data_IF_986884678705
#
_entry.id   IF_986884678705
#
_cell.length_a   1.000
_cell.length_b   1.000
_cell.length_c   1.000
_cell.angle_alpha   90.00
_cell.angle_beta   90.00
_cell.angle_gamma   90.00
#
_symmetry.space_group_name_H-M   'P 1'
#
loop_
_entity.id
_entity.type
_entity.pdbx_description
1 polymer ?
#
# COMPACT_ATOMS: atom_id res chain seq x y z
N UNK A 1 9.13 -51.48 5.10
CA UNK A 1 10.64 -50.37 4.08
C UNK A 1 9.01 -49.23 3.47
N UNK A 2 8.03 -49.38 2.60
CA UNK A 2 7.62 -48.21 2.28
C UNK A 2 6.89 -47.78 2.72
N UNK A 3 5.84 -47.86 4.08
CA UNK A 3 5.26 -47.51 5.13
C UNK A 3 5.85 -46.18 6.20
N UNK A 4 7.29 -46.49 6.36
CA UNK A 4 8.13 -45.89 6.76
C UNK A 4 8.55 -44.37 5.78
N UNK A 5 8.69 -44.43 5.23
CA UNK A 5 9.05 -43.39 3.80
C UNK A 5 7.51 -42.23 3.87
N UNK A 6 6.08 -43.33 3.69
CA UNK A 6 5.12 -42.69 3.29
C UNK A 6 4.56 -42.04 4.40
N UNK A 7 5.23 -42.41 6.05
CA UNK A 7 4.65 -41.83 7.00
C UNK A 7 5.92 -40.84 7.70
N UNK A 8 7.14 -40.77 6.90
CA UNK A 8 8.42 -39.63 6.97
C UNK A 8 7.55 -38.57 5.70
N UNK A 9 7.11 -38.77 5.21
CA UNK A 9 6.52 -37.78 3.73
C UNK A 9 5.18 -37.23 4.36
N UNK A 10 4.15 -37.64 4.86
CA UNK A 10 2.88 -37.69 5.32
C UNK A 10 3.48 -36.63 6.55
N UNK A 11 4.40 -37.11 7.31
CA UNK A 11 5.01 -36.56 8.79
C UNK A 11 5.27 -34.78 8.46
N UNK A 12 6.10 -34.88 6.98
CA UNK A 12 6.99 -33.62 6.58
C UNK A 12 5.52 -32.62 6.36
N UNK A 13 4.12 -33.31 5.55
CA UNK A 13 3.21 -32.67 4.65
C UNK A 13 2.48 -32.25 6.15
N UNK A 14 2.17 -32.68 6.91
CA UNK A 14 1.84 -32.38 8.54
C UNK A 14 2.36 -31.19 9.08
N UNK A 15 3.78 -31.37 8.87
CA UNK A 15 4.18 -30.36 9.93
C UNK A 15 4.12 -29.02 8.99
N UNK A 16 4.35 -29.03 7.52
CA UNK A 16 4.38 -28.05 6.87
C UNK A 16 2.75 -27.01 7.13
N UNK A 17 1.86 -28.19 7.01
CA UNK A 17 0.19 -27.71 7.55
C UNK A 17 -0.09 -27.41 9.16
N UNK A 18 1.19 -27.78 9.43
CA UNK A 18 1.08 -27.29 11.19
C UNK A 18 1.67 -25.79 11.32
N UNK A 19 2.62 -25.61 10.62
CA UNK A 19 3.06 -24.12 10.51
C UNK A 19 2.64 -23.40 10.22
N UNK A 20 1.88 -23.67 9.03
CA UNK A 20 0.58 -23.25 7.63
C UNK A 20 -0.65 -22.92 8.95
N UNK A 21 -1.06 -23.49 9.94
CA UNK A 21 -2.23 -22.77 10.65
C UNK A 21 -2.17 -21.84 11.80
N UNK A 22 -0.90 -22.34 12.33
CA UNK A 22 -0.49 -21.49 13.49
C UNK A 22 -0.41 -19.56 13.41
N UNK A 23 -1.12 -18.80 12.59
CA UNK A 23 -0.40 -17.64 12.34
C UNK A 23 -1.77 -17.20 11.75
N UNK A 24 -1.63 -15.69 12.76
CA UNK A 24 -2.98 -14.76 12.03
C UNK A 24 -3.47 -14.24 11.24
N UNK A 25 -4.78 -14.44 11.31
CA UNK A 25 -6.24 -14.42 9.85
C UNK A 25 -6.24 -12.76 9.09
N UNK A 26 -5.50 -11.95 9.42
CA UNK A 26 -5.71 -10.23 9.40
C UNK A 26 -3.94 -9.96 8.24
N UNK A 27 -2.93 -10.89 8.30
CA UNK A 27 -1.85 -10.63 7.16
C UNK A 27 -2.28 -11.10 6.22
N UNK A 28 -1.78 -10.55 4.94
CA UNK A 28 -1.46 -10.33 3.47
C UNK A 28 -0.99 -11.75 3.23
N UNK A 29 -1.45 -12.44 2.33
CA UNK A 29 -1.04 -13.81 1.88
C UNK A 29 0.27 -13.74 1.47
N UNK A 30 1.05 -12.82 1.26
CA UNK A 30 2.47 -12.46 0.89
C UNK A 30 3.39 -12.49 2.24
N UNK A 31 2.62 -11.89 3.20
CA UNK A 31 3.92 -11.76 4.05
C UNK A 31 3.63 -12.88 5.03
N UNK A 32 2.80 -13.75 4.90
CA UNK A 32 2.91 -15.38 5.49
C UNK A 32 3.71 -15.98 4.49
N UNK A 33 3.37 -15.92 3.34
CA UNK A 33 4.56 -17.19 2.45
C UNK A 33 6.20 -16.67 3.02
N UNK A 34 6.55 -15.62 2.69
CA UNK A 34 7.57 -14.60 2.74
C UNK A 34 8.39 -15.52 4.54
N UNK A 35 7.64 -15.24 5.21
CA UNK A 35 7.94 -15.93 6.70
C UNK A 35 7.82 -17.43 6.66
N UNK A 36 7.31 -18.37 5.89
CA UNK A 36 7.29 -19.54 5.44
C UNK A 36 8.50 -19.98 4.39
N UNK A 37 8.84 -19.49 3.58
CA UNK A 37 9.75 -19.60 2.83
C UNK A 37 11.16 -19.79 3.65
N UNK A 38 11.39 -18.58 4.31
CA UNK A 38 13.01 -18.64 5.21
C UNK A 38 12.87 -19.67 6.20
N UNK A 39 11.63 -20.30 7.04
CA UNK A 39 11.46 -21.60 7.92
C UNK A 39 11.52 -22.59 7.13
N UNK A 40 10.84 -22.84 5.77
CA UNK A 40 11.08 -23.89 5.21
C UNK A 40 12.41 -24.49 4.50
N UNK A 41 13.07 -23.06 3.99
CA UNK A 41 14.56 -23.40 3.38
C UNK A 41 15.68 -24.05 4.82
N UNK A 42 15.78 -23.41 6.08
CA UNK A 42 16.27 -23.99 6.94
C UNK A 42 15.98 -25.24 7.33
N UNK A 43 14.72 -25.37 7.59
CA UNK A 43 13.94 -26.87 7.87
C UNK A 43 14.20 -28.11 6.90
N UNK A 44 14.92 -27.68 5.15
CA UNK A 44 14.55 -28.85 4.14
C UNK A 44 16.12 -29.16 4.58
N UNK A 45 17.07 -28.11 4.48
CA UNK A 45 18.39 -28.19 4.59
C UNK A 45 18.86 -28.74 6.06
N UNK A 46 18.22 -28.71 7.35
CA UNK A 46 18.32 -29.37 8.24
C UNK A 46 17.60 -30.77 8.36
N UNK A 47 16.68 -31.17 7.83
CA UNK A 47 16.48 -32.89 7.22
C UNK A 47 17.01 -33.05 6.26
N UNK A 48 17.80 -32.73 5.31
CA UNK A 48 18.57 -32.87 3.90
C UNK A 48 19.76 -33.51 4.70
N UNK A 49 20.21 -32.34 5.93
CA UNK A 49 21.72 -33.05 6.15
C UNK A 49 21.58 -34.28 7.35
N UNK A 50 20.47 -34.44 7.97
CA UNK A 50 20.22 -35.54 8.76
C UNK A 50 20.05 -36.85 7.74
N UNK A 51 18.79 -36.83 6.56
CA UNK A 51 19.60 -37.76 5.63
C UNK A 51 20.37 -38.03 4.82
N UNK A 52 21.15 -37.41 5.04
CA UNK A 52 22.56 -37.87 4.40
C UNK A 52 23.56 -38.19 5.52
N UNK A 53 23.52 -38.36 6.68
CA UNK A 53 24.22 -38.83 7.64
C UNK A 53 23.44 -40.64 7.77
N UNK A 54 22.28 -40.29 8.15
CA UNK A 54 21.30 -41.25 8.60
C UNK A 54 21.79 -42.67 7.00
N UNK A 55 21.50 -42.30 5.88
CA UNK A 55 22.00 -43.12 4.81
C UNK A 55 23.80 -43.64 4.67
N UNK A 56 24.58 -42.31 4.87
CA UNK A 56 25.61 -42.55 5.31
C UNK A 56 26.05 -43.66 6.84
N UNK A 57 25.24 -43.44 7.66
CA UNK A 57 24.94 -44.78 8.53
C UNK A 57 24.78 -45.84 8.37
N UNK A 58 23.60 -46.03 7.77
CA UNK A 58 22.72 -47.08 7.26
C UNK A 58 23.24 -48.01 6.58
N UNK A 59 24.14 -48.27 6.00
CA UNK A 59 24.97 -49.15 4.87
C UNK A 59 24.68 -50.20 4.34
N UNK A 60 22.99 -50.15 3.78
CA UNK A 60 21.69 -51.14 3.69
C UNK A 60 21.00 -50.35 3.02
N UNK A 61 20.77 -51.56 2.34
CA UNK A 61 20.35 -50.92 0.43
C UNK A 61 18.48 -51.00 0.84
N UNK A 62 18.00 -49.55 0.79
CA UNK A 62 17.43 -48.75 0.26
C UNK A 62 18.03 -48.16 -0.99
N UNK A 63 17.22 -48.56 -2.13
CA UNK A 63 17.67 -48.60 -3.60
C UNK A 63 18.29 -47.03 -3.52
N UNK A 64 19.70 -47.11 -3.79
CA UNK A 64 20.36 -45.89 -3.85
C UNK A 64 19.73 -44.95 -4.45
N UNK A 65 18.96 -45.29 -5.80
CA UNK A 65 18.53 -44.21 -6.61
C UNK A 65 16.96 -43.48 -5.88
N UNK A 66 16.09 -44.19 -5.06
CA UNK A 66 14.71 -43.80 -4.23
C UNK A 66 15.66 -42.73 -3.17
N UNK A 67 16.62 -42.74 -2.90
CA UNK A 67 17.18 -42.00 -1.63
C UNK A 67 17.63 -41.01 -2.42
N UNK A 68 18.50 -40.92 -4.02
CA UNK A 68 19.00 -39.58 -4.65
C UNK A 68 17.77 -39.07 -4.66
N UNK A 69 16.66 -39.43 -5.59
CA UNK A 69 15.51 -39.07 -5.78
C UNK A 69 15.11 -38.05 -4.34
N UNK A 70 15.11 -38.81 -3.38
CA UNK A 70 14.08 -37.51 -2.39
C UNK A 70 15.32 -36.74 -2.42
N UNK A 71 16.57 -37.27 -1.93
CA UNK A 71 17.55 -35.50 -1.62
C UNK A 71 17.40 -34.75 -2.79
N UNK A 72 17.19 -35.38 -4.05
CA UNK A 72 17.00 -34.71 -5.37
C UNK A 72 15.83 -33.29 -4.92
N UNK A 73 14.92 -33.57 -4.48
CA UNK A 73 13.71 -32.91 -4.33
C UNK A 73 13.44 -32.31 -3.44
N UNK A 74 14.48 -32.35 -2.11
CA UNK A 74 14.81 -31.78 -1.14
C UNK A 74 15.50 -30.57 -1.46
N UNK A 75 16.59 -30.83 -2.68
CA UNK A 75 17.48 -29.79 -2.67
C UNK A 75 16.84 -28.88 -3.26
N UNK A 76 15.92 -29.15 -4.55
CA UNK A 76 15.01 -28.16 -5.45
C UNK A 76 13.88 -27.55 -4.54
N UNK A 77 13.59 -27.62 -3.84
CA UNK A 77 12.85 -26.92 -2.88
C UNK A 77 13.53 -25.93 -1.91
N UNK A 78 14.90 -26.48 -1.66
CA UNK A 78 15.80 -25.62 -0.85
C UNK A 78 16.05 -24.22 -1.72
N UNK A 79 16.35 -24.56 -3.23
CA UNK A 79 16.90 -23.95 -4.31
C UNK A 79 15.95 -22.66 -4.39
N UNK A 80 14.90 -22.96 -4.84
CA UNK A 80 13.24 -22.64 -5.03
C UNK A 80 13.21 -21.53 -3.91
N UNK A 81 13.34 -22.11 -2.38
CA UNK A 81 13.20 -20.99 -1.51
C UNK A 81 14.01 -20.21 -1.33
N UNK A 82 15.65 -20.21 -1.35
CA UNK A 82 16.22 -19.11 -1.56
C UNK A 82 16.39 -18.25 -2.66
N UNK A 83 16.05 -18.69 -4.35
CA UNK A 83 15.81 -17.67 -4.77
C UNK A 83 14.80 -16.66 -4.92
N UNK A 84 13.61 -17.97 -4.24
CA UNK A 84 12.30 -16.52 -3.69
C UNK A 84 12.87 -15.43 -2.67
N UNK A 85 13.52 -15.97 -1.48
CA UNK A 85 14.17 -15.26 -0.73
C UNK A 85 14.94 -14.04 -1.16
N UNK A 86 16.18 -14.48 -1.83
CA UNK A 86 16.76 -13.40 -2.91
C UNK A 86 16.67 -11.91 -3.86
N UNK A 87 15.33 -13.00 -4.58
CA UNK A 87 14.02 -12.02 -4.67
C UNK A 87 13.52 -10.81 -3.90
N UNK A 88 12.93 -11.64 -2.87
CA UNK A 88 12.27 -10.62 -2.25
C UNK A 88 13.13 -9.84 -0.89
N UNK A 89 14.32 -9.95 -0.85
CA UNK A 89 15.16 -9.05 -0.37
C UNK A 89 15.37 -7.80 -1.46
N UNK A 90 15.77 -8.13 -2.29
CA UNK A 90 16.27 -7.01 -3.73
C UNK A 90 15.03 -5.87 -4.09
N UNK A 91 13.54 -6.73 -3.90
CA UNK A 91 12.66 -5.75 -4.44
C UNK A 91 11.59 -6.07 -3.15
N UNK A 92 11.49 -4.38 -3.26
CA UNK A 92 10.33 -3.88 -2.39
C UNK A 92 9.21 -3.27 -3.01
N UNK A 93 8.24 -4.80 -3.99
CA UNK A 93 7.58 -4.48 -4.38
C UNK A 93 6.11 -3.82 -4.02
N UNK A 94 5.24 -3.71 -5.06
CA UNK A 94 3.82 -3.15 -4.42
C UNK A 94 3.08 -4.68 -4.63
N UNK A 95 2.35 -4.15 -3.44
CA UNK A 95 0.89 -5.19 -3.27
C UNK A 95 0.72 -6.14 -4.35
N UNK A 96 0.75 -5.87 -5.31
CA UNK A 96 -0.11 -6.93 -6.56
C UNK A 96 1.22 -7.77 -6.87
N UNK A 97 2.44 -6.89 -7.40
CA UNK A 97 3.87 -8.07 -7.13
C UNK A 97 4.41 -9.01 -6.98
N UNK A 98 4.05 -8.96 -5.02
CA UNK A 98 4.00 -9.83 -4.13
C UNK A 98 3.23 -10.55 -3.90
N UNK A 99 1.72 -10.74 -4.41
CA UNK A 99 0.68 -11.64 -4.63
C UNK A 99 1.61 -12.80 -6.01
N UNK A 100 1.79 -12.06 -7.10
CA UNK A 100 2.63 -12.80 -8.17
C UNK A 100 3.70 -13.66 -7.54
N UNK A 101 4.20 -13.15 -6.91
CA UNK A 101 5.47 -14.07 -6.69
C UNK A 101 5.71 -15.05 -5.54
N UNK A 102 4.08 -14.61 -4.48
CA UNK A 102 3.86 -15.98 -3.54
C UNK A 102 3.23 -17.09 -4.35
N UNK A 103 2.36 -16.66 -5.47
CA UNK A 103 1.99 -17.54 -6.18
C UNK A 103 3.00 -18.60 -7.07
N UNK A 104 3.95 -18.11 -7.34
CA UNK A 104 4.78 -19.04 -8.39
C UNK A 104 5.55 -19.54 -7.35
N UNK A 105 6.02 -19.38 -6.24
CA UNK A 105 6.67 -19.91 -5.50
C UNK A 105 6.02 -21.39 -4.57
N UNK A 106 4.40 -20.91 -4.36
CA UNK A 106 3.68 -22.11 -4.25
C UNK A 106 3.56 -23.32 -5.54
N UNK A 107 3.27 -22.66 -6.48
CA UNK A 107 3.36 -23.35 -7.65
C UNK A 107 4.52 -24.28 -7.86
N UNK A 108 5.52 -23.57 -7.69
CA UNK A 108 7.17 -24.60 -7.91
C UNK A 108 7.20 -25.26 -6.68
N UNK A 109 7.20 -25.35 -5.55
CA UNK A 109 6.70 -26.63 -4.68
C UNK A 109 5.61 -27.59 -5.15
N UNK A 110 4.57 -27.33 -5.25
CA UNK A 110 3.29 -28.08 -6.03
C UNK A 110 4.10 -29.13 -6.97
N UNK A 111 4.61 -28.20 -7.77
CA UNK A 111 4.93 -29.00 -8.91
C UNK A 111 6.46 -30.17 -8.96
N UNK A 112 7.02 -29.64 -7.82
CA UNK A 112 8.11 -30.51 -7.32
C UNK A 112 7.33 -32.02 -6.93
N UNK A 113 6.29 -31.37 -5.48
CA UNK A 113 6.03 -32.53 -5.02
C UNK A 113 4.82 -33.78 -6.24
N UNK A 114 4.36 -33.14 -6.99
CA UNK A 114 3.32 -33.98 -8.19
C UNK A 114 4.84 -34.86 -9.00
N UNK A 115 5.79 -34.19 -8.96
CA UNK A 115 6.88 -34.93 -10.42
C UNK A 115 7.32 -36.10 -8.97
N UNK A 116 7.75 -35.33 -7.96
CA UNK A 116 8.50 -36.71 -6.97
C UNK A 116 7.13 -37.63 -6.63
N UNK A 117 5.87 -38.11 -6.56
CA UNK A 117 5.19 -38.78 -7.16
C UNK A 117 5.10 -39.88 -7.73
N UNK A 118 5.25 -38.79 -8.83
CA UNK A 118 5.30 -39.54 -10.65
C UNK A 118 6.49 -40.82 -10.48
N UNK A 119 7.61 -40.10 -10.07
CA UNK A 119 8.95 -41.09 -10.10
C UNK A 119 8.93 -41.83 -9.58
N UNK A 120 8.24 -41.86 -8.24
CA UNK A 120 7.71 -43.16 -7.17
C UNK A 120 6.53 -44.50 -7.82
N UNK A 121 5.82 -43.47 -8.64
CA UNK A 121 4.75 -44.62 -9.30
C UNK A 121 5.46 -45.58 -10.41
N UNK A 122 7.02 -45.30 -10.60
CA UNK A 122 7.35 -46.17 -11.54
C UNK A 122 7.84 -47.59 -11.46
N UNK A 123 7.72 -48.37 -11.78
CA UNK A 123 7.65 -49.92 -11.65
C UNK A 123 9.03 -50.37 -12.01
N UNK A 124 9.36 -51.20 -10.25
CA UNK A 124 10.61 -51.30 -10.24
C UNK A 124 11.35 -52.42 -11.09
N UNK A 125 10.71 -52.91 -12.02
CA UNK A 125 11.30 -53.95 -12.72
C UNK A 125 11.88 -53.60 -14.05
N UNK A 126 12.47 -52.41 -14.35
CA UNK A 126 13.58 -51.97 -15.11
C UNK A 126 15.08 -52.19 -14.77
N UNK A 127 15.71 -52.70 -15.99
CA UNK A 127 17.15 -52.77 -15.55
C UNK A 127 17.98 -52.01 -15.14
N UNK A 128 19.20 -51.80 -14.38
CA UNK A 128 19.34 -51.15 -13.41
C UNK A 128 20.47 -50.09 -14.44
N UNK A 129 20.89 -49.66 -15.43
CA UNK A 129 21.20 -49.11 -16.36
C UNK A 129 20.03 -48.19 -16.90
N UNK A 130 18.68 -48.97 -17.47
CA UNK A 130 17.57 -48.04 -17.54
C UNK A 130 17.21 -47.27 -16.38
N UNK A 131 17.28 -47.75 -15.29
CA UNK A 131 16.64 -47.23 -14.11
C UNK A 131 18.11 -45.94 -14.01
N UNK A 132 18.99 -45.74 -14.16
CA UNK A 132 19.93 -44.94 -13.92
C UNK A 132 19.61 -43.85 -14.71
N UNK A 133 19.08 -44.53 -15.77
CA UNK A 133 19.05 -42.96 -17.01
C UNK A 133 17.81 -42.52 -17.09
N UNK A 134 16.73 -43.05 -16.39
CA UNK A 134 15.23 -42.58 -16.19
C UNK A 134 15.44 -42.07 -14.92
N UNK A 135 16.52 -42.07 -14.13
CA UNK A 135 16.42 -41.13 -12.63
C UNK A 135 17.10 -39.44 -13.13
N UNK A 136 18.62 -39.62 -14.31
CA UNK A 136 18.99 -39.21 -14.26
C UNK A 136 18.60 -37.56 -15.73
N UNK A 137 17.25 -38.31 -16.20
CA UNK A 137 16.32 -37.81 -17.22
C UNK A 137 15.12 -36.96 -16.53
N UNK A 138 14.82 -37.43 -15.08
CA UNK A 138 13.92 -37.14 -14.02
C UNK A 138 14.85 -35.40 -13.10
N UNK A 139 15.64 -36.08 -13.22
CA UNK A 139 16.70 -34.71 -12.41
C UNK A 139 17.06 -33.80 -13.76
N UNK A 140 17.17 -34.01 -14.81
CA UNK A 140 17.15 -32.93 -15.87
C UNK A 140 15.68 -31.88 -16.18
N UNK A 141 14.80 -33.38 -15.67
CA UNK A 141 13.65 -32.78 -15.92
C UNK A 141 13.13 -31.19 -15.27
N UNK A 142 13.72 -31.77 -13.78
CA UNK A 142 13.41 -31.10 -12.60
C UNK A 142 13.63 -30.30 -12.50
N UNK A 143 15.52 -29.91 -12.59
CA UNK A 143 16.04 -28.69 -12.87
C UNK A 143 15.61 -27.64 -13.87
N UNK A 144 15.11 -28.52 -15.41
CA UNK A 144 14.52 -27.20 -16.53
C UNK A 144 13.42 -26.83 -16.02
N UNK A 145 12.07 -27.12 -15.03
CA UNK A 145 11.15 -26.93 -14.91
C UNK A 145 11.24 -26.25 -13.96
N UNK A 146 12.51 -26.20 -12.41
CA UNK A 146 12.45 -24.78 -11.92
C UNK A 146 13.01 -23.54 -11.76
N UNK A 147 14.20 -24.59 -13.13
CA UNK A 147 14.66 -22.88 -13.76
C UNK A 147 13.94 -22.30 -14.41
N UNK A 148 13.04 -22.68 -15.45
CA UNK A 148 11.92 -22.05 -16.17
C UNK A 148 10.84 -21.18 -15.54
N UNK A 149 10.65 -21.78 -14.32
CA UNK A 149 9.84 -20.92 -13.36
C UNK A 149 10.52 -20.06 -12.82
N UNK A 150 11.76 -20.15 -12.35
CA UNK A 150 12.74 -19.04 -11.88
C UNK A 150 12.87 -17.68 -12.39
N UNK A 151 13.06 -18.35 -13.81
CA UNK A 151 13.33 -17.49 -15.12
C UNK A 151 11.79 -16.53 -15.79
N UNK A 152 10.81 -17.25 -15.57
CA UNK A 152 9.39 -16.86 -15.51
C UNK A 152 9.21 -15.58 -14.85
N UNK A 153 9.34 -15.85 -13.73
CA UNK A 153 9.48 -14.58 -12.39
C UNK A 153 10.05 -14.08 -12.85
N UNK A 154 11.71 -13.91 -12.86
CA UNK A 154 12.13 -12.76 -12.99
C UNK A 154 12.38 -11.96 -14.12
N UNK A 155 11.73 -12.36 -15.36
CA UNK A 155 11.15 -12.02 -16.32
C UNK A 155 10.10 -10.82 -16.08
N UNK A 156 9.22 -11.49 -15.44
CA UNK A 156 7.73 -10.73 -15.29
C UNK A 156 8.08 -9.74 -14.29
N UNK A 157 8.89 -10.17 -13.10
CA UNK A 157 9.22 -9.06 -11.91
C UNK A 157 10.21 -8.13 -12.37
N UNK A 158 11.13 -8.39 -13.97
CA UNK A 158 12.21 -7.31 -14.22
C UNK A 158 11.01 -6.20 -14.99
N UNK A 159 10.02 -6.68 -16.26
CA UNK A 159 8.85 -6.21 -16.68
C UNK A 159 8.24 -5.14 -15.76
N UNK A 160 7.64 -5.79 -14.67
CA UNK A 160 6.98 -4.89 -14.01
C UNK A 160 7.91 -3.81 -13.49
N UNK A 161 9.29 -3.98 -13.09
CA UNK A 161 10.36 -3.19 -12.42
C UNK A 161 10.40 -1.97 -13.40
N UNK A 162 10.28 -2.66 -14.49
CA UNK A 162 11.10 -1.39 -15.11
C UNK A 162 9.71 -0.01 -15.50
N UNK A 163 8.65 -0.94 -15.24
CA UNK A 163 7.60 0.61 -14.83
C UNK A 163 7.85 1.13 -13.74
N UNK A 164 9.00 0.78 -12.14
CA UNK A 164 8.97 0.84 -11.29
C UNK A 164 10.38 1.97 -11.13
N UNK A 165 10.70 2.22 -12.35
CA UNK A 165 12.04 3.14 -12.34
C UNK A 165 11.51 3.99 -11.30
N UNK A 166 12.59 4.39 -10.53
CA UNK A 166 12.76 6.30 -9.66
C UNK A 166 12.76 6.74 -10.54
N UNK A 167 11.53 7.86 -10.49
CA UNK A 167 11.68 8.93 -11.72
C UNK A 167 12.55 10.05 -11.95
N UNK A 168 13.17 9.68 -12.48
CA UNK A 168 14.41 10.57 -12.90
C UNK A 168 13.98 11.43 -14.20
N UNK A 169 13.04 12.09 -14.25
CA UNK A 169 12.63 13.45 -15.13
C UNK A 169 12.59 13.10 -16.03
N UNK A 170 11.19 13.68 -16.82
CA UNK A 170 11.27 14.33 -18.03
C UNK A 170 10.21 14.19 -19.07
N UNK A 171 8.86 13.37 -19.20
CA UNK A 171 8.16 14.14 -20.36
C UNK A 171 6.90 15.05 -19.24
N UNK A 172 6.77 16.02 -19.71
CA UNK A 172 5.50 16.68 -19.22
C UNK A 172 4.70 16.03 -19.91
N UNK A 173 3.16 15.92 -19.22
CA UNK A 173 2.24 15.37 -19.82
C UNK A 173 1.81 16.03 -21.18
N UNK A 174 1.56 15.22 -22.02
CA UNK A 174 0.51 15.53 -23.14
C UNK A 174 -0.82 16.66 -22.47
N UNK A 175 -1.15 17.72 -23.50
CA UNK A 175 -1.94 18.09 -22.65
C UNK A 175 -3.53 17.91 -23.77
N UNK A 176 -4.53 17.46 -22.82
CA UNK A 176 -5.78 17.53 -23.27
C UNK A 176 -6.09 18.76 -23.69
N UNK A 177 -6.56 19.52 -25.09
CA UNK A 177 -6.99 20.65 -25.08
C UNK A 177 -7.83 21.45 -24.59
N UNK A 178 -8.32 21.23 -23.54
CA UNK A 178 -9.22 21.95 -22.44
C UNK A 178 -8.86 22.07 -21.24
N UNK A 179 -7.78 21.92 -21.16
CA UNK A 179 -6.88 22.45 -20.09
C UNK A 179 -5.87 23.98 -20.24
N UNK A 180 -5.59 23.97 -21.17
CA UNK A 180 -4.97 25.01 -21.65
C UNK A 180 -6.67 26.57 -21.77
N UNK A 181 -7.26 26.15 -22.09
CA UNK A 181 -8.32 26.88 -22.81
C UNK A 181 -9.05 27.59 -21.03
N UNK A 182 -9.08 26.36 -20.14
CA UNK A 182 -9.29 27.02 -18.88
C UNK A 182 -8.64 28.32 -17.90
N UNK A 183 -7.51 28.16 -18.14
CA UNK A 183 -6.47 29.30 -17.64
C UNK A 183 -6.66 30.23 -18.17
N UNK A 184 -6.92 30.22 -19.45
CA UNK A 184 -7.08 31.19 -20.62
C UNK A 184 -8.04 32.07 -20.21
N UNK A 185 -9.21 31.47 -20.01
CA UNK A 185 -10.74 32.18 -19.65
C UNK A 185 -10.36 32.84 -18.02
N UNK A 186 -9.45 31.99 -17.55
CA UNK A 186 -9.17 32.96 -16.00
C UNK A 186 -8.29 34.28 -16.09
N UNK A 187 -7.86 34.36 -17.55
CA UNK A 187 -6.93 35.88 -17.53
C UNK A 187 -5.61 35.56 -17.96
N UNK A 188 -4.76 34.24 -18.02
CA UNK A 188 -3.33 33.90 -17.75
C UNK A 188 -3.03 34.11 -19.56
N UNK A 189 -1.86 34.80 -19.32
CA UNK A 189 -0.70 34.34 -20.38
C UNK A 189 -0.08 33.24 -20.94
N UNK A 190 0.27 33.16 -21.72
CA UNK A 190 0.64 32.17 -21.85
C UNK A 190 2.19 31.40 -21.10
N UNK A 191 2.61 32.52 -20.68
CA UNK A 191 3.96 32.36 -20.15
C UNK A 191 3.57 32.03 -18.77
N UNK A 192 2.59 32.97 -18.62
CA UNK A 192 2.42 32.93 -16.62
C UNK A 192 1.62 30.94 -16.54
N UNK A 193 1.23 30.50 -17.42
CA UNK A 193 0.45 29.04 -17.69
C UNK A 193 1.74 28.20 -17.66
N UNK A 194 2.88 28.35 -18.40
CA UNK A 194 3.98 27.56 -18.46
C UNK A 194 5.10 27.59 -16.97
N UNK A 195 4.99 28.56 -16.62
CA UNK A 195 5.30 28.80 -14.93
C UNK A 195 4.79 28.16 -13.74
N UNK A 196 3.12 28.53 -13.77
CA UNK A 196 2.50 27.75 -13.25
C UNK A 196 2.29 26.31 -12.67
N UNK A 197 1.97 25.57 -14.19
CA UNK A 197 2.97 24.56 -14.77
C UNK A 197 3.90 23.77 -14.19
N UNK A 198 4.57 24.53 -13.92
CA UNK A 198 6.35 24.15 -13.57
C UNK A 198 5.74 24.02 -11.70
N UNK A 199 5.39 24.94 -11.68
CA UNK A 199 5.11 25.14 -9.66
C UNK A 199 4.39 23.94 -9.11
N UNK A 200 2.82 24.12 -10.08
CA UNK A 200 2.03 22.76 -9.36
C UNK A 200 2.58 21.30 -10.13
N UNK A 201 3.56 21.32 -10.62
CA UNK A 201 4.34 20.25 -10.57
C UNK A 201 5.31 19.58 -9.56
N UNK A 202 5.83 20.79 -9.38
CA UNK A 202 6.84 20.62 -7.78
C UNK A 202 6.22 20.70 -6.36
N UNK A 203 4.87 21.42 -6.55
CA UNK A 203 3.67 20.90 -4.87
C UNK A 203 3.26 19.20 -5.43
N UNK A 204 2.74 19.12 -6.56
CA UNK A 204 2.77 17.62 -6.73
C UNK A 204 3.69 16.68 -6.33
N UNK A 205 5.16 17.09 -6.29
CA UNK A 205 5.65 15.96 -6.13
C UNK A 205 6.23 16.15 -4.52
N UNK A 206 6.23 17.07 -4.22
CA UNK A 206 5.93 17.15 -2.61
C UNK A 206 5.06 16.39 -1.44
N UNK A 207 3.95 16.34 -2.56
CA UNK A 207 2.65 15.89 -1.75
C UNK A 207 2.61 14.77 -2.06
N UNK A 208 3.11 14.14 -3.03
CA UNK A 208 3.42 12.50 -3.29
C UNK A 208 4.27 12.18 -2.35
N UNK A 209 5.44 13.07 -1.99
CA UNK A 209 6.34 12.44 -1.08
C UNK A 209 6.47 12.54 0.84
N UNK A 210 4.85 13.54 0.57
CA UNK A 210 4.45 13.47 2.09
C UNK A 210 3.69 12.49 2.35
N UNK A 211 2.82 11.88 1.30
CA UNK A 211 2.13 10.70 1.49
C UNK A 211 2.77 9.45 2.02
N UNK A 212 4.04 9.44 1.09
CA UNK A 212 5.10 7.95 1.12
C UNK A 212 5.89 8.48 2.65
N UNK A 213 6.22 9.58 2.81
CA UNK A 213 6.99 9.93 4.46
C UNK A 213 6.31 9.54 5.82
N UNK A 214 5.12 10.27 5.41
CA UNK A 214 4.03 10.63 6.79
C UNK A 214 3.94 9.00 7.14
N UNK A 215 4.04 7.88 6.52
CA UNK A 215 3.26 6.36 6.77
C UNK A 215 4.42 5.47 7.43
N UNK A 216 5.79 5.79 7.17
CA UNK A 216 7.25 5.65 7.52
C UNK A 216 7.56 5.29 9.27
N UNK A 217 6.71 6.03 9.71
CA UNK A 217 6.96 5.52 11.11
C UNK A 217 5.91 6.06 11.95
N UNK A 218 5.88 4.97 13.12
CA UNK A 218 4.75 5.15 13.82
C UNK A 218 4.33 6.89 14.33
N UNK A 219 4.99 7.72 14.86
CA UNK A 219 5.01 8.93 15.18
C UNK A 219 3.95 9.66 14.30
N UNK A 220 4.97 9.76 12.99
CA UNK A 220 4.88 10.60 11.76
C UNK A 220 3.23 9.94 11.39
N UNK A 221 2.75 8.58 11.10
CA UNK A 221 1.81 8.22 11.12
C UNK A 221 -0.03 9.17 11.62
N UNK A 222 0.77 8.80 12.73
CA UNK A 222 -0.21 9.39 14.20
C UNK A 222 -0.66 11.34 13.85
N UNK A 223 0.35 11.68 13.68
CA UNK A 223 0.45 13.27 13.31
C UNK A 223 -0.33 13.64 12.25
N UNK A 224 -0.29 12.69 11.03
CA UNK A 224 -0.51 12.62 9.99
C UNK A 224 -2.53 12.54 9.37
N UNK A 225 -2.43 11.25 10.47
CA UNK A 225 -3.85 11.02 10.54
C UNK A 225 -4.89 12.30 11.55
N UNK A 226 -3.96 12.74 12.53
CA UNK A 226 -4.51 13.47 13.46
C UNK A 226 -4.78 14.77 12.77
N UNK A 227 -4.13 15.53 12.20
CA UNK A 227 -4.67 16.66 11.47
C UNK A 227 -4.81 16.35 9.94
N UNK A 228 -5.78 14.70 9.26
CA UNK A 228 -5.77 14.72 7.61
C UNK A 228 -4.87 15.75 7.10
N UNK A 229 -3.59 15.89 7.06
CA UNK A 229 -2.29 16.60 6.74
C UNK A 229 -2.62 16.25 5.13
N UNK A 230 -2.39 15.10 4.52
CA UNK A 230 -2.62 14.20 3.26
C UNK A 230 -3.87 14.88 2.18
N UNK A 231 -4.74 14.80 2.72
CA UNK A 231 -5.88 14.84 2.09
C UNK A 231 -6.35 15.77 2.30
N UNK A 232 -5.78 17.47 2.88
CA UNK A 232 -5.97 18.68 3.02
C UNK A 232 -4.87 19.27 2.32
N UNK A 233 -3.63 18.75 1.99
CA UNK A 233 -2.54 18.75 0.90
C UNK A 233 -3.43 18.73 -0.56
N UNK A 234 -3.51 17.43 -0.60
CA UNK A 234 -4.25 17.37 -1.91
C UNK A 234 -5.26 17.99 -2.31
N UNK A 235 -6.45 17.80 -1.29
CA UNK A 235 -7.46 19.17 -1.46
C UNK A 235 -6.99 20.37 -1.82
N UNK A 236 -6.09 21.06 -1.31
CA UNK A 236 -5.79 22.76 -1.37
C UNK A 236 -5.33 22.72 -2.38
N UNK A 237 -3.92 21.51 -3.02
CA UNK A 237 -3.39 21.96 -4.77
C UNK A 237 -4.62 21.40 -5.39
N UNK A 238 -5.78 21.12 -5.30
CA UNK A 238 -6.82 21.20 -6.34
C UNK A 238 -7.43 22.02 -5.98
N UNK A 239 -7.97 22.88 -5.66
CA UNK A 239 -8.60 24.05 -5.44
C UNK A 239 -7.01 25.32 -5.84
N UNK A 240 -6.42 25.25 -5.60
CA UNK A 240 -5.10 26.29 -6.22
C UNK A 240 -4.98 26.18 -7.78
N UNK A 241 -5.45 24.85 -8.08
CA UNK A 241 -5.13 24.41 -9.65
C UNK A 241 -7.05 24.83 -10.13
N UNK A 242 -7.64 24.85 -9.41
CA UNK A 242 -9.14 25.20 -9.67
C UNK A 242 -9.18 27.07 -9.94
N UNK A 243 -8.75 27.80 -9.42
CA UNK A 243 -8.39 29.12 -8.97
C UNK A 243 -7.21 29.18 -9.21
N UNK A 244 -6.37 28.94 -10.03
CA UNK A 244 -5.09 29.43 -10.73
C UNK A 244 -4.89 30.81 -10.47
N UNK A 245 -5.98 31.64 -10.82
CA UNK A 245 -5.59 33.45 -11.17
C UNK A 245 -5.82 33.34 -9.11
N UNK A 246 -5.32 33.51 -8.36
CA UNK A 246 -5.88 32.96 -6.92
C UNK A 246 -4.05 32.61 -6.08
N UNK A 247 -3.08 31.96 -7.19
CA UNK A 247 -2.46 31.05 -6.97
C UNK A 247 -1.24 32.48 -5.66
N UNK A 248 -1.63 33.79 -5.41
CA UNK A 248 -0.73 34.56 -4.93
C UNK A 248 -1.12 34.07 -3.28
N UNK A 249 -2.49 33.75 -3.41
CA UNK A 249 -3.10 33.64 -1.96
C UNK A 249 -2.62 32.48 -1.31
N UNK A 250 -1.73 31.09 -2.28
CA UNK A 250 -1.01 30.24 -1.69
C UNK A 250 0.66 30.13 -1.58
N UNK A 251 1.33 31.35 -1.84
CA UNK A 251 2.14 31.24 -1.84
C UNK A 251 3.40 30.78 -1.26
N UNK A 252 2.33 30.94 -0.01
CA UNK A 252 3.26 30.52 1.31
C UNK A 252 3.46 28.35 1.41
N UNK A 253 1.89 28.10 1.19
CA UNK A 253 1.78 26.57 0.70
C UNK A 253 3.12 26.14 0.28
N UNK A 254 2.38 26.92 -1.04
CA UNK A 254 3.59 26.47 -2.55
C UNK A 254 5.03 26.57 -1.84
N UNK A 255 5.90 27.25 -1.50
CA UNK A 255 7.35 27.89 -1.44
C UNK A 255 7.65 27.33 -0.21
N UNK A 256 7.25 27.60 0.84
CA UNK A 256 7.55 27.49 2.41
C UNK A 256 6.80 26.03 2.92
N UNK A 257 5.86 26.40 3.34
CA UNK A 257 5.31 25.36 4.37
C UNK A 257 5.28 23.60 3.76
N UNK A 258 5.10 23.68 2.43
CA UNK A 258 4.82 22.67 2.00
C UNK A 258 6.20 21.80 1.67
N UNK A 259 7.53 22.63 1.06
CA UNK A 259 8.27 21.80 0.91
C UNK A 259 8.85 21.80 2.65
N UNK A 260 9.16 22.68 3.25
CA UNK A 260 9.59 22.64 4.71
C UNK A 260 9.16 21.24 4.99
N UNK A 261 7.64 20.58 5.31
CA UNK A 261 7.42 19.85 6.04
C UNK A 261 7.25 18.67 5.39
N UNK A 262 7.73 18.57 4.15
CA UNK A 262 8.20 17.21 3.55
C UNK A 262 10.16 17.32 3.99
N UNK A 263 10.78 18.00 3.72
CA UNK A 263 11.99 17.74 4.24
C UNK A 263 12.62 17.65 5.58
N UNK A 264 11.67 18.28 6.88
CA UNK A 264 11.78 17.81 7.97
C UNK A 264 11.06 16.78 8.31
N UNK A 265 9.90 15.98 7.54
CA UNK A 265 9.45 14.37 8.18
C UNK A 265 11.00 13.38 7.74
N UNK A 266 11.27 13.75 6.47
CA UNK A 266 12.27 12.66 5.70
C UNK A 266 13.56 12.86 6.96
N UNK A 267 14.06 13.68 6.98
CA UNK A 267 15.28 14.03 8.14
C UNK A 267 14.62 13.17 8.99
N UNK A 268 13.70 13.65 9.84
CA UNK A 268 13.16 12.96 11.54
C UNK A 268 12.99 11.34 10.98
N UNK A 269 12.64 10.45 9.92
CA UNK A 269 12.28 9.44 9.15
C UNK A 269 13.83 8.46 9.42
N UNK A 270 14.57 9.39 8.24
CA UNK A 270 16.16 9.18 8.46
C UNK A 270 16.85 8.87 9.83
N UNK A 271 16.92 9.45 10.59
CA UNK A 271 17.29 10.00 12.16
C UNK A 271 16.78 8.77 13.03
N UNK A 272 15.30 8.65 12.79
CA UNK A 272 14.36 7.89 13.32
C UNK A 272 15.23 6.08 13.32
N UNK A 273 15.34 6.15 11.55
CA UNK A 273 15.57 4.85 11.61
C UNK A 273 17.08 4.10 12.17
N UNK A 274 17.83 4.96 12.74
CA UNK A 274 19.29 5.07 13.50
C UNK A 274 19.38 4.24 14.62
N UNK A 275 20.33 2.56 14.18
CA UNK A 275 20.19 1.71 15.04
C UNK A 275 21.07 2.35 16.92
N UNK A 276 22.39 3.47 16.53
CA UNK A 276 22.67 3.89 18.06
C UNK A 276 21.90 5.34 17.79
N UNK A 277 21.52 5.39 18.77
CA UNK A 277 20.52 6.80 19.23
C UNK A 277 21.37 7.10 20.82
N UNK A 278 21.25 8.77 21.04
CA UNK A 278 21.86 8.99 22.13
C UNK A 278 20.98 10.30 22.59
N UNK A 279 20.81 10.08 24.03
CA UNK A 279 20.17 11.13 24.75
C UNK A 279 19.91 12.57 23.90
N UNK A 280 20.68 13.25 23.08
CA UNK A 280 20.80 14.28 22.49
C UNK A 280 19.79 13.32 20.92
N UNK A 281 20.28 12.54 20.25
CA UNK A 281 19.20 12.62 19.40
C UNK A 281 17.79 12.44 19.82
N UNK A 282 17.38 11.78 20.79
CA UNK A 282 16.20 11.93 21.06
C UNK A 282 15.95 13.23 21.63
N UNK A 283 16.15 14.17 21.96
CA UNK A 283 15.25 15.16 22.18
C UNK A 283 15.58 16.54 20.86
N UNK A 284 16.45 15.94 19.67
CA UNK A 284 16.36 16.39 18.86
C UNK A 284 15.02 15.58 18.17
N UNK A 285 14.50 14.78 18.07
CA UNK A 285 13.42 13.97 17.35
C UNK A 285 12.41 14.27 18.04
N UNK A 286 12.11 15.07 19.18
CA UNK A 286 11.36 15.40 19.84
C UNK A 286 10.60 16.93 19.30
N UNK A 287 12.06 17.64 18.97
CA UNK A 287 11.85 19.37 19.06
C UNK A 287 11.25 18.82 17.42
N UNK A 288 12.28 17.96 16.64
CA UNK A 288 11.50 17.82 14.81
C UNK A 288 9.97 17.63 14.72
N UNK A 289 9.97 16.74 15.76
CA UNK A 289 8.18 16.29 15.48
C UNK A 289 7.53 17.22 16.20
N UNK A 290 7.65 18.46 17.00
CA UNK A 290 6.62 19.17 17.05
C UNK A 290 7.04 20.39 16.16
N UNK A 291 8.23 20.36 15.41
CA UNK A 291 8.10 21.11 14.16
C UNK A 291 7.28 21.17 13.06
N UNK A 292 7.77 19.66 12.94
CA UNK A 292 6.55 18.95 11.83
C UNK A 292 4.96 19.60 12.62
N UNK A 293 4.81 19.15 13.45
CA UNK A 293 3.09 19.69 13.78
C UNK A 293 2.65 21.31 13.76
N UNK A 294 3.62 21.83 14.24
CA UNK A 294 3.73 23.49 13.54
C UNK A 294 3.33 23.54 11.97
N UNK A 295 4.10 23.42 11.39
CA UNK A 295 3.74 23.86 9.73
C UNK A 295 3.33 22.49 9.39
N UNK A 296 2.15 21.51 9.76
CA UNK A 296 0.81 21.18 9.49
C UNK A 296 0.06 21.83 9.76
N UNK A 297 0.07 22.65 11.16
CA UNK A 297 -1.16 23.76 11.57
C UNK A 297 -1.02 24.74 10.49
N UNK A 298 0.52 25.49 10.17
CA UNK A 298 0.31 26.26 9.53
C UNK A 298 -0.71 26.03 8.31
N UNK A 299 -0.02 25.08 7.62
CA UNK A 299 -0.93 24.45 5.85
C UNK A 299 -2.31 24.29 6.17
N UNK A 300 -2.83 24.41 7.14
CA UNK A 300 -4.50 23.99 7.56
C UNK A 300 -5.08 25.56 7.71
N UNK A 301 -4.26 26.29 8.42
CA UNK A 301 -4.31 27.75 8.61
C UNK A 301 -4.39 28.70 7.03
N UNK A 302 -3.45 28.41 6.41
CA UNK A 302 -3.32 28.57 4.85
C UNK A 302 -4.36 28.24 4.17
N UNK A 303 -4.99 27.13 4.13
CA UNK A 303 -5.67 26.18 3.29
C UNK A 303 -7.18 27.14 3.89
N UNK A 304 -7.34 27.21 5.51
CA UNK A 304 -8.84 27.59 5.38
C UNK A 304 -8.53 29.23 5.40
N UNK A 305 -7.85 30.15 5.15
CA UNK A 305 -7.55 31.62 4.95
C UNK A 305 -7.70 31.40 3.44
N UNK A 306 -7.29 30.57 2.23
CA UNK A 306 -7.77 30.56 0.80
C UNK A 306 -9.76 30.35 0.53
N UNK A 307 -10.18 29.34 1.69
CA UNK A 307 -11.45 29.24 1.49
C UNK A 307 -12.35 30.42 2.30
N UNK A 308 -11.58 31.43 3.49
CA UNK A 308 -12.28 32.55 3.90
C UNK A 308 -13.31 33.21 3.34
N UNK A 309 -13.76 33.67 2.11
CA UNK A 309 -14.10 34.05 1.88
C UNK A 309 -15.80 33.26 1.23
N UNK A 310 -15.48 32.47 1.06
CA UNK A 310 -16.42 31.16 0.45
C UNK A 310 -17.14 30.97 2.07
N UNK A 311 -16.58 30.87 3.42
CA UNK A 311 -17.32 30.74 4.23
C UNK A 311 -18.22 31.74 4.83
N UNK A 312 -17.76 33.03 4.42
CA UNK A 312 -18.47 34.30 5.07
C UNK A 312 -19.49 34.43 4.25
N UNK A 313 -19.39 33.95 2.98
CA UNK A 313 -20.34 34.10 1.75
C UNK A 313 -21.39 33.24 2.43
N UNK A 314 -20.89 31.79 2.91
CA UNK A 314 -22.00 30.68 3.42
C UNK A 314 -22.85 31.18 4.76
N UNK A 315 -21.77 32.10 5.61
CA UNK A 315 -22.35 32.31 6.96
C UNK A 315 -23.69 33.22 6.99
N UNK A 316 -23.11 34.23 5.51
CA UNK A 316 -24.46 35.83 5.12
C UNK A 316 -25.61 34.84 5.06
N UNK A 317 -25.53 33.45 3.75
CA UNK A 317 -26.63 33.28 3.16
C UNK A 317 -27.06 32.36 4.29
N UNK A 318 -26.88 31.78 5.32
CA UNK A 318 -27.49 31.09 6.55
C UNK A 318 -27.91 32.22 7.55
N UNK A 319 -27.56 33.28 7.29
CA UNK A 319 -27.76 34.54 8.21
C UNK A 319 -29.31 35.33 7.17
N UNK A 320 -29.12 35.37 6.02
CA UNK A 320 -30.64 35.45 5.23
C UNK A 320 -31.11 34.50 5.49
N UNK A 321 -30.85 33.26 5.30
CA UNK A 321 -31.99 32.33 5.32
C UNK A 321 -32.91 31.80 6.58
N UNK A 322 -32.12 32.28 7.46
CA UNK A 322 -32.41 32.07 9.08
C UNK A 322 -33.37 33.51 9.41
N UNK A 323 -32.92 34.36 8.91
CA UNK A 323 -33.71 36.10 9.32
C UNK A 323 -34.76 35.57 7.81
N UNK A 324 -34.80 35.21 6.86
CA UNK A 324 -35.97 34.62 6.12
C UNK A 324 -37.04 33.67 6.80
N UNK A 325 -36.56 32.96 7.75
CA UNK A 325 -37.77 32.21 8.35
C UNK A 325 -38.30 32.63 9.47
N UNK A 326 -37.59 33.51 10.16
CA UNK A 326 -37.94 34.17 11.30
C UNK A 326 -38.99 35.59 10.91
N UNK A 327 -38.89 36.12 10.12
CA UNK A 327 -39.77 37.07 9.57
C UNK A 327 -40.85 36.75 8.54
N UNK A 328 -41.21 34.94 8.35
CA UNK A 328 -41.87 34.56 7.56
C UNK A 328 -43.11 33.84 9.08
N UNK A 329 -42.59 33.40 10.15
CA UNK A 329 -42.91 33.26 11.22
C UNK A 329 -43.45 34.47 11.89
N UNK A 330 -43.35 35.45 12.02
CA UNK A 330 -44.15 37.20 12.25
C UNK A 330 -44.68 37.40 10.94
N UNK A 331 -45.16 37.13 10.23
CA UNK A 331 -45.79 37.42 9.33
C UNK A 331 -47.33 36.57 9.39
N UNK A 332 -46.61 35.44 9.60
CA UNK A 332 -47.91 33.87 10.16
C UNK A 332 -48.61 34.82 11.06
N UNK A 333 -47.89 35.01 12.16
CA UNK A 333 -48.19 35.59 14.01
C UNK A 333 -49.15 37.11 13.18
N UNK A 334 -48.63 37.75 12.63
CA UNK A 334 -49.48 39.05 12.75
C UNK A 334 -50.82 38.99 11.92
N UNK A 335 -50.49 38.16 10.81
CA UNK A 335 -51.85 37.82 10.15
C UNK A 335 -53.10 36.89 10.83
N UNK A 336 -52.53 36.21 11.87
CA UNK A 336 -53.20 35.09 12.76
C UNK A 336 -53.64 36.43 13.77
N UNK A 337 -53.33 36.88 14.20
CA UNK A 337 -53.38 38.02 15.25
C UNK A 337 -54.28 39.64 15.00
N UNK A 338 -54.37 39.88 13.57
CA UNK A 338 -55.01 40.46 13.43
C UNK A 338 -56.43 40.20 12.93
N UNK A 339 -56.34 38.83 11.99
CA UNK A 339 -57.68 38.34 11.98
C UNK A 339 -58.49 37.51 13.04
N UNK A 340 -57.83 37.69 14.07
CA UNK A 340 -58.50 37.25 15.17
C UNK A 340 -58.87 38.44 15.71
N UNK A 341 -58.35 39.47 16.07
CA UNK A 341 -58.70 40.63 16.42
C UNK A 341 -60.44 41.24 15.77
N UNK A 342 -60.10 41.40 14.73
CA UNK A 342 -61.13 41.75 13.61
C UNK A 342 -62.54 41.12 13.86
N UNK A 343 -62.22 39.54 13.66
CA UNK A 343 -63.04 38.68 13.89
C UNK A 343 -63.62 38.74 15.58
N UNK A 344 -63.19 39.01 16.63
CA UNK A 344 -63.55 39.41 17.89
C UNK A 344 -64.27 40.66 18.33
N UNK A 345 -63.73 42.08 17.53
CA UNK A 345 -64.39 43.11 17.71
C UNK A 345 -65.91 42.91 16.38
N UNK A 346 -65.91 42.32 15.37
CA UNK A 346 -67.51 42.46 14.36
C UNK A 346 -68.20 41.42 15.13
N UNK A 347 -67.99 40.61 16.10
CA UNK A 347 -68.88 39.60 16.80
C UNK A 347 -69.84 40.55 18.00
N UNK A 348 -68.88 41.24 18.40
CA UNK A 348 -69.49 42.10 19.64
C UNK A 348 -70.45 43.63 19.18
N UNK A 349 -70.17 44.00 17.88
CA UNK A 349 -70.57 45.06 17.65
C UNK A 349 -72.15 44.40 16.92
N UNK A 350 -72.48 43.28 16.64
CA UNK A 350 -73.82 42.64 16.25
C UNK A 350 -74.85 42.08 17.08
N UNK A 351 -74.04 42.13 18.42
CA UNK A 351 -74.77 41.66 19.75
C UNK A 351 -75.36 42.99 20.64
N UNK A 352 -75.13 44.31 20.00
CA UNK A 352 -75.55 45.73 20.70
C UNK A 352 -76.93 46.59 20.15
N UNK A 353 -76.78 45.62 18.67
CA UNK A 353 -78.29 45.80 17.56
C UNK A 353 -79.13 44.85 17.79
N UNK A 354 -79.15 44.06 18.57
CA UNK A 354 -80.35 43.28 19.14
C UNK A 354 -80.56 42.68 20.19
N UNK A 355 -81.05 44.17 21.27
CA UNK A 355 -81.52 44.32 21.97
C UNK A 355 -82.95 44.69 22.17
#
# INVERSE_FOLDING_TARGET
>A
MNLIILLLVLGYGGIQYLIYQKKDPEQSFYRRISKISKNTFFVSLAIFVVLCVVLYISGSLFNPLVALIMIMSLSGISILSFIFELINQRIKGTHIQNQVLSFFYAFGIFCNFLLTIGVLTVDMNISTVDLIASAVGVFVMLGALNSICSLMVFLIVSILGLFNSPIKQRRRPVVKRDLMTHYEELGMTPSEIDTFRKEMYDVKQHILRLEESAEQTGKMRALALRYNIVAITKRFFKDIVEEANRINDAERFIYHFLPSLVDLVDKYNEIQGHIAKNKQTYLILERSANAIEQLMIDIIDEYTAFHEKNIQDLEFEVELAAKSRSRKETDFTTYSSESILNDFFDEDLNKEEEA
#
